data_IF_043658609805
#
_entry.id   IF_043658609805
#
_cell.length_a   1.000
_cell.length_b   1.000
_cell.length_c   1.000
_cell.angle_alpha   90.00
_cell.angle_beta   90.00
_cell.angle_gamma   90.00
#
_symmetry.space_group_name_H-M   'P 1'
#
loop_
_entity.id
_entity.type
_entity.pdbx_description
1 polymer ?
#
# COMPACT_ATOMS: atom_id res chain seq x y z
N UNK A 1 14.89 -8.87 -8.05
CA UNK A 1 15.90 -7.31 -8.04
C UNK A 1 15.05 -6.20 -6.83
N UNK A 2 13.41 -6.39 -6.86
CA UNK A 2 12.69 -5.60 -6.08
C UNK A 2 12.71 -5.34 -4.64
N UNK A 3 12.84 -6.88 -4.08
CA UNK A 3 13.37 -7.18 -2.89
C UNK A 3 14.41 -7.30 -2.45
N UNK A 4 15.48 -7.10 -3.40
CA UNK A 4 17.06 -6.71 -2.83
C UNK A 4 17.33 -5.09 -2.93
N UNK A 5 16.55 -4.49 -3.52
CA UNK A 5 16.33 -2.67 -3.52
C UNK A 5 15.62 -2.63 -2.38
N UNK A 6 14.43 -2.75 -2.13
CA UNK A 6 14.23 -2.54 -0.14
C UNK A 6 14.80 -2.97 0.39
N UNK A 7 15.33 -4.37 0.97
CA UNK A 7 16.49 -4.96 1.51
C UNK A 7 17.55 -3.85 1.71
N UNK A 8 18.26 -3.31 0.60
CA UNK A 8 19.65 -2.55 0.77
C UNK A 8 18.95 -1.29 1.79
N UNK A 9 17.27 -0.71 0.96
CA UNK A 9 16.89 0.66 1.67
C UNK A 9 16.96 0.62 3.12
N UNK A 10 16.53 -0.48 3.84
CA UNK A 10 16.44 -1.05 4.72
C UNK A 10 17.51 -1.06 5.47
N UNK A 11 18.73 -1.58 4.54
CA UNK A 11 19.45 -1.90 5.72
C UNK A 11 20.14 -0.16 5.77
N UNK A 12 20.23 0.70 4.86
CA UNK A 12 20.56 2.47 4.84
C UNK A 12 19.64 2.76 6.05
N UNK A 13 18.38 2.63 6.08
CA UNK A 13 17.40 3.43 6.31
C UNK A 13 17.99 3.34 8.63
N UNK A 14 18.09 1.99 8.91
CA UNK A 14 18.12 1.29 9.86
C UNK A 14 19.85 1.71 10.27
N UNK A 15 20.62 2.08 9.59
CA UNK A 15 22.04 2.61 9.69
C UNK A 15 21.86 3.93 10.23
N UNK A 16 20.94 4.70 9.92
CA UNK A 16 20.43 6.09 10.83
C UNK A 16 19.58 6.00 11.67
N UNK A 17 18.86 5.20 12.31
CA UNK A 17 18.20 4.68 12.94
C UNK A 17 16.75 4.67 13.35
N UNK A 18 16.51 4.80 11.84
CA UNK A 18 15.11 4.40 11.17
C UNK A 18 14.51 2.95 11.39
N UNK A 19 13.40 2.81 12.02
CA UNK A 19 13.00 1.45 12.54
C UNK A 19 11.35 0.99 11.64
N UNK A 20 10.78 2.59 10.94
CA UNK A 20 9.62 2.03 10.24
C UNK A 20 9.69 3.15 8.98
N UNK A 21 9.16 2.36 7.84
CA UNK A 21 8.90 3.30 6.73
C UNK A 21 7.79 3.34 6.25
N UNK A 22 7.17 4.33 5.28
CA UNK A 22 6.05 4.38 5.13
C UNK A 22 5.79 4.26 3.30
N UNK A 23 6.47 3.26 3.83
CA UNK A 23 6.50 2.12 2.18
C UNK A 23 6.38 0.70 2.46
N UNK A 24 5.88 0.23 1.38
CA UNK A 24 5.26 0.43 0.30
C UNK A 24 3.89 1.20 -0.10
N UNK A 25 4.16 1.87 -1.13
CA UNK A 25 2.86 2.51 -1.76
C UNK A 25 2.40 1.22 -2.77
N UNK A 26 1.18 0.90 -2.21
CA UNK A 26 0.40 -0.45 -3.25
C UNK A 26 -0.74 0.16 -3.93
N UNK A 27 -0.72 0.75 -3.77
CA UNK A 27 -2.18 1.83 -4.73
C UNK A 27 -2.05 0.90 -6.23
N UNK A 28 -2.98 0.72 -6.72
CA UNK A 28 -3.58 0.50 -8.57
C UNK A 28 -3.93 2.32 -8.76
N UNK A 29 -3.07 2.45 -9.82
CA UNK A 29 -3.31 3.62 -10.24
C UNK A 29 -3.97 3.58 -11.80
N UNK A 30 -4.88 4.14 -12.36
CA UNK A 30 -5.34 3.67 -14.09
C UNK A 30 -5.31 5.50 -14.34
N UNK A 31 -5.49 6.44 -13.74
CA UNK A 31 -5.08 7.85 -13.93
C UNK A 31 -4.08 8.43 -14.55
N UNK A 32 -2.92 8.55 -15.35
CA UNK A 32 -1.73 8.83 -15.70
C UNK A 32 -1.40 10.67 -15.11
N UNK A 33 -2.37 11.41 -14.91
CA UNK A 33 -2.92 12.48 -14.33
C UNK A 33 -2.33 13.05 -13.44
N UNK A 34 -2.80 11.59 -11.97
CA UNK A 34 -2.93 11.74 -10.76
C UNK A 34 -1.01 12.16 -10.47
N UNK A 35 -0.76 12.99 -9.72
CA UNK A 35 1.05 13.39 -9.79
C UNK A 35 1.74 12.29 -8.53
N UNK A 36 1.19 11.06 -7.96
CA UNK A 36 1.60 10.10 -7.51
C UNK A 36 1.67 8.87 -8.01
N UNK A 37 1.23 8.88 -9.49
CA UNK A 37 1.18 7.72 -10.31
C UNK A 37 2.58 6.69 -10.49
N UNK A 38 3.87 7.79 -10.33
CA UNK A 38 5.42 7.03 -10.22
C UNK A 38 5.71 6.27 -9.18
N UNK A 39 5.13 6.88 -8.14
CA UNK A 39 5.22 6.04 -6.93
C UNK A 39 4.92 4.40 -6.66
N UNK A 40 3.71 4.18 -7.35
CA UNK A 40 2.93 3.18 -7.60
C UNK A 40 3.46 1.94 -8.84
N UNK A 41 3.21 0.53 -8.47
CA UNK A 41 3.55 -0.29 -9.70
C UNK A 41 2.79 -0.51 -10.66
N UNK A 42 2.15 0.65 -11.22
CA UNK A 42 1.12 0.52 -12.25
C UNK A 42 -0.52 0.64 -12.16
N UNK A 43 -1.05 -0.25 -12.95
CA UNK A 43 -2.53 -0.53 -12.70
C UNK A 43 -2.89 -1.99 -13.03
N UNK A 44 -2.04 -2.89 -12.98
CA UNK A 44 -2.15 -4.93 -13.12
C UNK A 44 -1.72 -5.09 -11.84
N UNK A 45 -3.38 -4.52 -10.81
CA UNK A 45 -3.21 -5.86 -9.87
C UNK A 45 -2.47 -6.83 -9.36
N UNK A 46 -2.01 -7.86 -10.22
CA UNK A 46 -1.00 -9.21 -10.16
C UNK A 46 0.06 -8.65 -10.06
N UNK A 47 0.95 -7.62 -10.61
CA UNK A 47 1.94 -7.02 -10.72
C UNK A 47 2.29 -6.35 -9.45
N UNK A 48 1.52 -5.63 -9.30
CA UNK A 48 1.34 -4.26 -8.18
C UNK A 48 1.12 -5.46 -6.64
N UNK A 49 0.65 -6.98 -6.66
CA UNK A 49 0.71 -7.74 -5.62
C UNK A 49 2.00 -8.41 -5.44
N UNK A 50 2.93 -8.73 -6.50
CA UNK A 50 3.76 -9.40 -6.50
C UNK A 50 4.97 -8.38 -6.37
N UNK A 51 4.88 -6.98 -6.45
CA UNK A 51 6.06 -5.84 -6.02
C UNK A 51 5.36 -5.69 -4.27
N UNK A 52 3.90 -5.85 -4.30
CA UNK A 52 3.67 -5.16 -3.11
C UNK A 52 4.42 -6.61 -2.00
N UNK A 53 4.38 -7.79 -2.33
CA UNK A 53 4.86 -8.74 -1.49
C UNK A 53 6.26 -8.76 -1.22
N UNK A 54 7.37 -8.56 -2.20
CA UNK A 54 9.08 -8.24 -2.81
C UNK A 54 9.23 -7.33 -1.78
N UNK A 55 8.40 -6.15 -1.24
CA UNK A 55 9.19 -5.25 -0.96
C UNK A 55 9.02 -4.87 0.71
N UNK A 56 7.61 -5.72 1.27
CA UNK A 56 7.24 -5.83 2.42
C UNK A 56 8.58 -6.70 2.96
N UNK A 57 8.58 -8.15 2.47
CA UNK A 57 9.84 -9.17 2.39
C UNK A 57 11.02 -8.18 2.45
N UNK A 58 11.28 -7.18 1.67
CA UNK A 58 12.79 -6.71 1.77
C UNK A 58 13.26 -5.84 2.74
N UNK A 59 11.84 -5.12 3.11
CA UNK A 59 11.95 -4.17 4.25
C UNK A 59 12.37 -4.70 5.54
N UNK A 60 11.56 -5.56 6.16
CA UNK A 60 11.25 -6.33 6.96
C UNK A 60 12.06 -8.02 6.87
N UNK A 61 12.82 -8.22 6.12
CA UNK A 61 13.36 -9.63 6.32
C UNK A 61 12.77 -10.53 6.96
N UNK A 62 13.61 -11.22 7.66
CA UNK A 62 12.92 -12.60 7.83
C UNK A 62 12.74 -12.47 9.37
N UNK A 63 13.24 -11.76 10.18
CA UNK A 63 13.00 -11.19 11.31
C UNK A 63 13.23 -9.54 11.66
N UNK A 64 11.97 -9.46 12.41
CA UNK A 64 12.15 -8.00 12.84
C UNK A 64 13.07 -7.44 13.91
N UNK A 65 13.73 -8.49 14.85
CA UNK A 65 14.74 -8.28 15.74
C UNK A 65 15.80 -8.27 14.94
N UNK A 66 16.31 -8.19 13.84
CA UNK A 66 17.46 -7.72 12.99
C UNK A 66 17.72 -6.07 13.31
N UNK A 67 18.61 -5.88 13.70
CA UNK A 67 18.82 -4.28 13.79
C UNK A 67 18.75 -4.08 12.62
N UNK A 68 19.15 -4.23 11.30
CA UNK A 68 19.30 -3.99 9.74
C UNK A 68 17.70 -4.09 9.18
N UNK A 69 16.77 -4.50 9.35
CA UNK A 69 15.58 -4.31 9.20
C UNK A 69 14.43 -3.53 9.82
N UNK A 70 13.75 -2.85 8.68
CA UNK A 70 12.64 -2.07 9.29
C UNK A 70 11.21 -2.51 9.09
N UNK A 71 10.25 -1.67 9.96
CA UNK A 71 8.52 -2.36 9.56
C UNK A 71 8.30 -1.39 8.64
N UNK A 72 7.61 -2.03 7.59
CA UNK A 72 6.56 -1.83 6.17
C UNK A 72 5.84 -1.10 6.52
N UNK A 73 4.91 0.08 5.66
CA UNK A 73 3.36 0.42 6.08
C UNK A 73 2.65 0.39 4.33
N UNK A 74 1.92 -0.73 4.42
CA UNK A 74 1.34 -0.38 3.07
C UNK A 74 0.60 0.64 2.77
N UNK A 75 0.50 1.15 1.80
CA UNK A 75 -0.39 2.42 1.85
C UNK A 75 -1.05 2.71 0.48
N UNK A 76 -1.96 3.38 0.03
CA UNK A 76 -3.13 4.02 0.86
C UNK A 76 -4.07 3.54 0.92
N UNK A 77 -4.57 2.54 2.37
CA UNK A 77 -5.97 1.89 2.05
C UNK A 77 -7.11 2.51 2.68
N UNK A 78 -8.19 3.19 1.21
CA UNK A 78 -7.49 2.19 -0.04
C UNK A 78 -8.30 3.00 -0.81
N UNK A 79 -8.10 2.98 -2.34
CA UNK A 79 -8.98 3.19 -3.87
C UNK A 79 -7.92 4.90 -3.65
N UNK A 80 -7.15 5.33 -3.29
CA UNK A 80 -6.35 6.61 -3.48
C UNK A 80 -6.12 6.34 -4.93
N UNK A 81 -5.72 5.54 -5.82
CA UNK A 81 -5.17 5.80 -6.87
C UNK A 81 -6.28 5.88 -7.91
N UNK A 82 -7.34 6.02 -7.48
CA UNK A 82 -8.94 6.11 -8.27
C UNK A 82 -9.46 7.46 -8.38
N UNK A 83 -8.66 8.59 -7.58
CA UNK A 83 -9.04 9.42 -7.76
C UNK A 83 -9.47 10.47 -8.44
N UNK A 84 -10.48 10.95 -8.93
CA UNK A 84 -11.46 11.01 -9.75
C UNK A 84 -10.57 12.56 -10.30
N UNK A 85 -10.22 12.34 -11.70
CA UNK A 85 -9.34 12.93 -12.81
C UNK A 85 -8.07 13.26 -13.05
N UNK A 86 -7.84 12.59 -11.37
CA UNK A 86 -6.53 12.19 -11.00
C UNK A 86 -6.46 13.13 -10.28
N UNK A 87 -6.98 13.93 -9.65
CA UNK A 87 -6.83 15.16 -8.78
C UNK A 87 -6.26 14.26 -7.39
N UNK A 88 -5.35 14.80 -6.61
CA UNK A 88 -4.98 14.44 -5.79
C UNK A 88 -6.07 14.89 -4.46
N UNK A 89 -6.00 13.95 -3.39
CA UNK A 89 -7.22 14.22 -2.22
C UNK A 89 -8.61 14.05 -2.51
N UNK A 90 -8.87 14.19 -4.09
CA UNK A 90 -10.44 13.74 -4.41
C UNK A 90 -11.18 12.80 -4.06
N UNK A 91 -12.26 12.45 -4.62
CA UNK A 91 -13.23 11.50 -4.09
C UNK A 91 -12.51 10.30 -5.28
N UNK A 92 -12.80 9.21 -4.70
CA UNK A 92 -12.72 8.26 -5.47
C UNK A 92 -14.11 7.23 -5.40
N UNK A 93 -14.83 7.25 -6.68
CA UNK A 93 -15.97 6.44 -7.11
C UNK A 93 -15.37 4.63 -7.83
N UNK A 94 -16.33 3.88 -7.36
CA UNK A 94 -15.77 2.79 -7.70
C UNK A 94 -16.40 1.39 -7.11
N UNK A 95 -17.04 0.62 -8.01
CA UNK A 95 -18.26 -0.80 -7.03
C UNK A 95 -17.24 -1.74 -6.42
N UNK A 96 -17.95 -2.38 -5.99
CA UNK A 96 -17.36 -3.61 -5.16
C UNK A 96 -16.70 -4.74 -5.98
N UNK A 97 -17.11 -4.41 -7.26
CA UNK A 97 -16.17 -5.42 -8.07
C UNK A 97 -14.75 -5.09 -8.15
N UNK A 98 -14.57 -3.88 -8.68
CA UNK A 98 -13.91 -3.19 -8.67
C UNK A 98 -12.36 -3.21 -7.13
N UNK A 99 -13.42 -2.67 -6.08
CA UNK A 99 -12.77 -2.74 -4.90
C UNK A 99 -11.68 -4.15 -4.70
N UNK A 100 -12.54 -5.31 -4.76
CA UNK A 100 -12.10 -6.71 -4.72
C UNK A 100 -11.44 -7.42 -5.57
N UNK A 101 -11.19 -7.13 -6.76
CA UNK A 101 -10.87 -7.29 -7.90
C UNK A 101 -9.59 -6.47 -8.14
N UNK A 102 -9.46 -5.09 -7.78
CA UNK A 102 -8.39 -4.71 -8.58
C UNK A 102 -7.62 -3.88 -7.32
N UNK A 103 -8.34 -3.02 -6.17
CA UNK A 103 -7.93 -2.13 -5.47
C UNK A 103 -7.40 -3.05 -3.98
N UNK A 104 -8.16 -3.76 -3.65
CA UNK A 104 -7.59 -4.64 -2.76
C UNK A 104 -6.11 -5.90 -2.68
N UNK A 105 -5.98 -6.71 -4.06
CA UNK A 105 -5.02 -7.57 -4.28
C UNK A 105 -4.07 -7.28 -3.37
N UNK A 106 -3.24 -6.14 -4.33
CA UNK A 106 -1.77 -5.65 -3.29
C UNK A 106 -1.98 -5.57 -2.08
N UNK A 107 -3.33 -5.33 -1.40
CA UNK A 107 -3.20 -5.03 0.23
C UNK A 107 -3.09 -6.30 0.82
N UNK A 108 -3.94 -7.01 0.39
CA UNK A 108 -3.74 -8.52 0.63
C UNK A 108 -2.46 -9.12 0.63
N UNK A 109 -1.94 -9.00 -0.15
CA UNK A 109 -0.62 -9.59 -0.70
C UNK A 109 0.43 -8.83 0.39
N UNK A 110 0.39 -7.33 0.61
CA UNK A 110 0.98 -7.46 1.35
C UNK A 110 0.68 -7.78 3.01
N UNK A 111 -0.37 -8.11 3.67
CA UNK A 111 -0.93 -8.67 4.34
C UNK A 111 -0.49 -9.94 4.20
N UNK A 112 -0.79 -11.16 3.35
CA UNK A 112 0.21 -12.20 3.87
C UNK A 112 1.61 -12.09 3.26
N UNK A 113 2.73 -11.12 3.42
CA UNK A 113 3.54 -11.10 3.49
C UNK A 113 4.14 -10.40 4.68
N UNK A 114 2.91 -10.38 5.72
CA UNK A 114 3.46 -9.92 7.08
C UNK A 114 3.51 -8.36 7.37
N UNK A 115 3.44 -7.53 6.49
CA UNK A 115 3.33 -5.76 6.88
C UNK A 115 2.77 -6.15 7.97
N UNK A 116 3.34 -5.25 8.77
CA UNK A 116 3.39 -4.40 10.18
C UNK A 116 2.70 -3.38 10.51
N UNK A 117 2.04 -2.54 9.24
CA UNK A 117 1.32 -1.64 9.33
C UNK A 117 0.81 -1.17 7.87
N UNK A 118 -0.38 -0.68 8.35
CA UNK A 118 -1.44 -0.23 7.21
C UNK A 118 -1.21 1.87 7.37
N UNK A 119 -1.90 2.27 5.90
CA UNK A 119 -1.90 3.68 5.94
C UNK A 119 -2.77 3.72 5.12
N UNK A 120 -4.03 4.62 6.07
CA UNK A 120 -5.34 5.31 5.56
C UNK A 120 -4.70 6.12 4.16
N UNK A 121 -6.21 5.94 3.24
CA UNK A 121 -6.09 6.66 2.08
C UNK A 121 -6.70 7.92 2.65
N UNK A 122 -7.02 9.05 1.93
CA UNK A 122 -6.94 10.42 1.55
C UNK A 122 -8.21 10.91 0.95
N UNK A 123 -8.79 9.85 0.11
CA UNK A 123 -10.29 10.35 -0.30
C UNK A 123 -11.31 10.08 0.34
N UNK A 124 -12.62 10.09 0.20
CA UNK A 124 -13.52 9.73 0.19
C UNK A 124 -14.27 8.43 -0.74
N UNK A 125 -15.04 7.55 -0.17
CA UNK A 125 -15.56 6.63 -1.27
C UNK A 125 -16.81 6.67 -1.19
N UNK A 126 -17.72 6.50 -1.63
CA UNK A 126 -19.25 6.97 -1.52
C UNK A 126 -19.75 8.46 0.31
N UNK A 127 -18.87 9.23 -0.11
CA UNK A 127 -19.01 10.41 0.28
C UNK A 127 -18.36 10.01 2.08
N UNK A 128 -18.15 8.84 2.12
CA UNK A 128 -17.00 8.74 3.61
C UNK A 128 -15.82 8.52 3.52
N UNK A 129 -14.83 9.42 4.04
CA UNK A 129 -13.64 9.47 4.35
C UNK A 129 -12.78 8.07 4.81
N UNK A 130 -11.76 7.51 3.53
CA UNK A 130 -11.60 6.40 4.00
C UNK A 130 -10.79 6.10 5.47
N UNK A 131 -10.82 6.92 6.23
CA UNK A 131 -10.04 6.59 7.26
C UNK A 131 -11.65 6.03 8.21
N UNK A 132 -12.91 7.01 8.29
CA UNK A 132 -13.78 6.89 8.89
C UNK A 132 -15.14 5.07 7.98
N UNK A 133 -14.41 4.73 6.95
CA UNK A 133 -14.95 4.00 5.95
C UNK A 133 -15.52 2.84 7.32
N UNK A 134 -16.15 2.51 7.48
CA UNK A 134 -16.86 1.04 8.72
C UNK A 134 -16.27 -0.03 8.02
N UNK A 135 -16.45 -0.58 6.63
CA UNK A 135 -16.31 -1.54 6.04
C UNK A 135 -15.34 -1.75 5.60
N UNK A 136 -14.17 -0.92 5.27
CA UNK A 136 -13.23 -1.06 4.80
C UNK A 136 -12.23 -1.16 6.26
N UNK A 137 -11.93 -0.55 7.23
CA UNK A 137 -11.14 -0.38 8.57
C UNK A 137 -12.26 -1.65 9.34
N UNK A 138 -13.12 -1.88 9.30
CA UNK A 138 -13.54 -2.94 10.82
C UNK A 138 -13.97 -4.18 9.57
N UNK A 139 -14.46 -4.30 8.57
CA UNK A 139 -15.35 -5.39 8.35
C UNK A 139 -14.17 -5.95 7.20
N UNK A 140 -13.45 -5.61 6.23
CA UNK A 140 -12.53 -5.44 5.34
C UNK A 140 -10.85 -6.24 6.05
N UNK A 141 -10.22 -4.88 6.65
CA UNK A 141 -9.18 -4.91 7.06
C UNK A 141 -8.98 -5.80 8.29
N UNK A 142 -9.56 -6.19 9.47
CA UNK A 142 -9.42 -6.10 10.75
C UNK A 142 -10.61 -8.06 10.96
N UNK A 143 -11.16 -8.11 9.96
CA UNK A 143 -11.82 -9.48 10.23
C UNK A 143 -11.58 -10.46 8.98
N UNK A 144 -11.17 -10.03 8.24
CA UNK A 144 -10.39 -10.82 7.00
C UNK A 144 -9.16 -11.28 7.34
#
# INVERSE_FOLDING_TARGET
>A
MIKKTARTAAREASADGLNWTFAPMVDISRDARWGRVMEGAGEDPFLGSLIAKARVEGFQGDNLSDISTIAACAKHYAGYGFSEAGRDYNTADFNHYTLHNTILPPFKAANDAGVKTFMNAFNTIDEIPATGHKILQRDILKKD
#
